data_IF_871035169222
#
_entry.id   IF_871035169222
#
_cell.length_a   1.000
_cell.length_b   1.000
_cell.length_c   1.000
_cell.angle_alpha   90.00
_cell.angle_beta   90.00
_cell.angle_gamma   90.00
#
_symmetry.space_group_name_H-M   'P 1'
#
loop_
_entity.id
_entity.type
_entity.pdbx_description
1 polymer ?
#
# COMPACT_ATOMS: atom_id res chain seq x y z
N UNK A 1 -10.77 -23.78 5.25
CA UNK A 1 -10.30 -23.63 6.62
C UNK A 1 -11.16 -22.11 6.97
N UNK A 2 -11.61 -22.12 7.87
CA UNK A 2 -12.32 -20.48 8.19
C UNK A 2 -11.54 -20.21 9.66
N UNK A 3 -11.27 -19.23 10.26
CA UNK A 3 -10.11 -18.85 11.23
C UNK A 3 -10.69 -17.37 11.81
N UNK A 4 -10.93 -16.85 12.88
CA UNK A 4 -11.14 -16.15 13.91
C UNK A 4 -10.17 -15.39 14.23
N UNK A 5 -9.58 -14.11 14.44
CA UNK A 5 -8.42 -13.57 15.09
C UNK A 5 -9.31 -12.31 16.25
N UNK A 6 -9.33 -12.20 17.48
CA UNK A 6 -9.79 -11.54 18.04
C UNK A 6 -8.98 -10.00 17.40
N UNK A 7 -9.66 -8.99 17.38
CA UNK A 7 -9.51 -7.49 17.30
C UNK A 7 -8.76 -7.28 18.77
N UNK A 8 -7.30 -6.30 18.39
CA UNK A 8 -6.98 -5.26 19.70
C UNK A 8 -8.69 -5.12 20.57
N UNK A 9 -8.71 -4.84 21.63
CA UNK A 9 -9.60 -4.02 22.03
C UNK A 9 -9.73 -2.27 21.74
N UNK A 10 -10.36 -2.16 21.42
CA UNK A 10 -10.42 -0.23 20.96
C UNK A 10 -10.50 0.30 22.76
N UNK A 11 -9.30 1.15 22.43
CA UNK A 11 -9.38 1.85 24.04
C UNK A 11 -9.20 3.01 23.57
N UNK A 12 -10.09 3.94 24.31
CA UNK A 12 -9.94 5.59 24.17
C UNK A 12 -9.30 6.39 25.44
N UNK A 13 -9.68 5.66 26.21
CA UNK A 13 -8.21 6.13 27.76
C UNK A 13 -6.96 6.48 27.15
N UNK A 14 -7.08 7.92 27.56
CA UNK A 14 -5.15 8.41 27.60
C UNK A 14 -5.04 7.61 28.35
N UNK A 15 -3.72 6.14 28.31
CA UNK A 15 -3.07 5.95 28.83
C UNK A 15 -1.47 6.55 29.20
N UNK A 16 -1.17 6.45 29.95
CA UNK A 16 0.35 6.76 29.97
C UNK A 16 1.73 5.71 29.74
N UNK A 17 0.93 4.23 29.67
CA UNK A 17 1.50 3.48 29.42
C UNK A 17 1.32 3.20 27.83
N UNK A 18 2.27 2.35 27.67
CA UNK A 18 2.46 1.57 25.69
C UNK A 18 1.31 0.89 25.74
N UNK A 19 0.82 0.79 24.16
CA UNK A 19 -0.13 0.37 24.09
C UNK A 19 -0.80 -1.26 24.17
N UNK A 20 -1.50 -1.85 24.78
CA UNK A 20 -1.58 -2.87 24.80
C UNK A 20 -0.74 -3.78 23.17
N UNK A 21 -0.13 -4.82 24.14
CA UNK A 21 0.67 -5.95 22.79
C UNK A 21 -0.26 -6.73 21.92
N UNK A 22 0.08 -6.76 20.82
CA UNK A 22 -0.59 -7.07 20.29
C UNK A 22 -1.56 -8.87 20.38
N UNK A 23 -2.68 -9.20 20.32
CA UNK A 23 -3.31 -10.40 20.62
C UNK A 23 -3.22 -11.42 19.35
N UNK A 24 -1.97 -12.36 19.47
CA UNK A 24 -1.72 -12.89 18.46
C UNK A 24 -2.63 -14.62 18.60
N UNK A 25 -3.46 -15.06 17.81
CA UNK A 25 -4.40 -15.78 17.10
C UNK A 25 -3.30 -17.25 16.74
N UNK A 26 -3.52 -18.03 17.21
CA UNK A 26 -2.60 -19.10 16.33
C UNK A 26 -3.96 -20.05 15.75
N UNK A 27 -3.42 -20.65 14.85
CA UNK A 27 -4.33 -21.73 14.11
C UNK A 27 -3.19 -23.42 13.85
N UNK A 28 -4.27 -23.67 12.79
CA UNK A 28 -3.70 -25.14 12.32
C UNK A 28 -2.68 -25.19 11.90
N UNK A 29 -1.52 -25.72 11.89
CA UNK A 29 -0.24 -26.53 11.07
C UNK A 29 0.90 -24.92 11.29
N UNK A 30 0.95 -24.29 12.72
CA UNK A 30 1.73 -23.00 12.86
C UNK A 30 1.38 -21.75 12.56
N UNK A 31 0.41 -21.76 11.70
CA UNK A 31 -0.62 -20.46 11.35
C UNK A 31 -0.27 -19.59 12.48
N UNK A 32 -0.37 -18.24 12.19
CA UNK A 32 -0.50 -17.05 13.07
C UNK A 32 -1.38 -15.76 12.49
N UNK A 33 -2.52 -15.59 13.23
CA UNK A 33 -3.28 -14.58 12.86
C UNK A 33 -3.70 -13.39 13.89
N UNK A 34 -3.32 -11.82 12.96
CA UNK A 34 -3.55 -10.79 13.59
C UNK A 34 -4.47 -10.05 13.03
N UNK A 35 -5.53 -9.37 13.88
CA UNK A 35 -6.54 -8.11 13.40
C UNK A 35 -6.48 -7.65 14.44
N UNK A 36 -6.52 -6.19 14.00
CA UNK A 36 -6.99 -4.96 14.65
C UNK A 36 -6.26 -3.23 14.58
N UNK A 37 -6.03 -2.90 15.34
CA UNK A 37 -5.53 -1.07 15.10
C UNK A 37 -4.12 -1.37 15.57
N UNK A 38 -3.25 -1.21 14.78
CA UNK A 38 -1.88 -0.54 14.71
C UNK A 38 -1.79 0.69 14.34
N UNK A 39 -0.38 0.97 14.15
CA UNK A 39 0.44 2.29 14.10
C UNK A 39 0.29 1.89 12.13
N UNK A 40 -0.22 2.84 11.34
CA UNK A 40 -0.29 3.06 10.08
C UNK A 40 1.02 2.79 9.45
N UNK A 41 1.70 1.58 9.06
CA UNK A 41 3.00 1.02 8.49
C UNK A 41 3.79 1.57 7.26
N UNK A 42 2.35 2.57 6.34
CA UNK A 42 2.58 2.95 5.15
C UNK A 42 3.47 4.52 5.66
N UNK A 43 4.58 4.78 4.92
CA UNK A 43 5.41 5.69 4.94
C UNK A 43 5.22 6.42 3.11
N UNK A 44 4.79 7.89 3.59
CA UNK A 44 5.28 8.92 2.33
C UNK A 44 4.66 10.33 2.36
N UNK A 45 5.56 11.10 1.67
CA UNK A 45 5.32 12.04 1.53
C UNK A 45 4.00 12.37 0.41
N UNK A 46 2.79 12.01 0.85
CA UNK A 46 1.80 12.18 0.40
C UNK A 46 1.13 13.43 -0.57
N UNK A 47 1.52 14.56 -0.06
CA UNK A 47 1.16 16.19 -0.19
C UNK A 47 2.18 16.59 -1.79
N UNK A 48 3.43 16.18 -1.19
CA UNK A 48 4.68 16.25 -2.25
C UNK A 48 4.31 15.50 -3.58
N UNK A 49 3.77 14.24 -3.26
CA UNK A 49 3.42 13.30 -4.38
C UNK A 49 2.18 13.78 -5.05
N UNK A 50 1.44 14.14 -4.80
CA UNK A 50 0.40 14.70 -4.59
C UNK A 50 0.01 15.93 -5.85
N UNK A 51 1.51 17.12 -5.34
CA UNK A 51 1.71 17.74 -6.10
C UNK A 51 2.33 17.72 -7.32
N UNK A 52 3.60 16.50 -7.34
CA UNK A 52 4.45 16.08 -8.39
C UNK A 52 3.27 15.88 -9.39
N UNK A 53 2.58 14.85 -9.46
CA UNK A 53 1.44 14.43 -10.00
C UNK A 53 0.82 15.12 -10.29
N UNK A 54 0.30 16.50 -9.97
CA UNK A 54 -0.61 17.25 -10.38
C UNK A 54 0.31 18.74 -11.34
N UNK A 55 1.49 18.42 -10.80
CA UNK A 55 2.39 18.99 -11.65
C UNK A 55 3.03 18.56 -13.21
N UNK A 56 2.68 17.44 -13.32
CA UNK A 56 3.13 16.80 -14.26
C UNK A 56 1.44 16.47 -15.12
N UNK A 57 0.40 16.78 -14.65
CA UNK A 57 -0.62 17.03 -15.80
C UNK A 57 -1.12 18.80 -16.08
N UNK A 58 -0.31 19.72 -15.10
CA UNK A 58 -0.37 20.94 -15.89
C UNK A 58 0.26 21.65 -16.34
N UNK A 59 1.59 20.74 -16.62
CA UNK A 59 2.76 20.69 -17.81
C UNK A 59 3.04 19.48 -18.09
N UNK A 60 2.71 18.80 -18.88
CA UNK A 60 2.65 17.40 -19.52
C UNK A 60 4.04 17.45 -20.33
N UNK A 61 4.92 16.09 -19.88
CA UNK A 61 6.53 16.01 -19.84
C UNK A 61 7.89 17.09 -18.94
N UNK A 62 6.83 18.06 -18.45
CA UNK A 62 7.70 18.94 -17.53
C UNK A 62 7.16 19.22 -16.34
N UNK A 63 7.10 17.71 -15.71
CA UNK A 63 6.88 17.93 -14.18
C UNK A 63 8.20 18.65 -13.15
N UNK A 64 7.16 19.28 -12.04
CA UNK A 64 8.03 20.06 -10.93
C UNK A 64 8.55 19.07 -10.09
N UNK A 65 9.14 18.08 -10.44
CA UNK A 65 10.05 17.28 -9.39
C UNK A 65 10.55 17.39 -7.82
N UNK A 66 11.05 19.15 -8.39
CA UNK A 66 11.03 20.06 -6.42
C UNK A 66 9.67 19.69 -5.35
N UNK A 67 8.54 19.29 -6.25
CA UNK A 67 7.67 19.38 -5.09
C UNK A 67 7.70 17.85 -4.15
N UNK A 68 8.28 16.85 -4.72
CA UNK A 68 8.40 15.68 -3.84
C UNK A 68 9.86 15.51 -3.19
N UNK A 69 9.30 15.66 -1.93
CA UNK A 69 9.63 15.93 -0.42
C UNK A 69 10.15 16.92 -0.10
N UNK A 70 9.65 18.14 -0.78
CA UNK A 70 9.79 19.70 -0.46
C UNK A 70 9.22 19.44 0.89
N UNK A 71 10.29 20.69 1.59
CA UNK A 71 10.23 20.75 2.92
C UNK A 71 10.93 19.17 3.96
N UNK A 72 11.72 18.61 3.21
CA UNK A 72 12.53 17.32 3.67
C UNK A 72 11.23 16.40 4.21
N UNK A 73 10.29 16.27 3.38
CA UNK A 73 9.23 15.35 3.22
C UNK A 73 8.94 15.78 4.46
N UNK A 74 6.98 15.26 4.47
CA UNK A 74 6.38 14.94 5.76
C UNK A 74 6.31 13.32 5.56
N UNK A 75 5.87 12.82 6.41
CA UNK A 75 5.62 11.43 6.37
C UNK A 75 4.05 11.54 6.75
N UNK A 76 2.95 11.46 5.66
CA UNK A 76 1.37 12.03 5.92
C UNK A 76 0.90 11.18 6.66
N UNK A 77 1.04 9.85 6.96
CA UNK A 77 0.66 8.70 7.88
C UNK A 77 1.03 9.13 9.58
N UNK A 78 2.11 9.43 9.63
CA UNK A 78 2.54 9.70 10.49
C UNK A 78 1.80 10.13 12.14
N UNK A 79 1.41 9.45 12.94
CA UNK A 79 0.96 9.19 14.16
C UNK A 79 -0.35 9.04 13.56
N UNK A 80 -0.55 8.30 12.67
CA UNK A 80 -2.02 7.40 12.05
C UNK A 80 -2.22 6.08 12.10
N UNK A 81 -3.23 5.51 12.97
CA UNK A 81 -3.66 4.17 13.26
C UNK A 81 -4.16 4.02 12.40
N UNK A 82 -4.59 2.36 12.04
CA UNK A 82 -4.92 1.63 10.87
C UNK A 82 -5.69 0.31 11.49
N UNK A 83 -6.79 -0.31 10.69
CA UNK A 83 -6.86 -1.41 11.17
C UNK A 83 -6.16 -2.57 10.34
N UNK A 84 -5.19 -3.51 10.99
CA UNK A 84 -3.92 -4.20 10.23
C UNK A 84 -4.96 -5.49 10.18
N UNK A 85 -4.75 -5.81 8.96
CA UNK A 85 -4.80 -7.90 9.34
C UNK A 85 -3.89 -8.43 8.51
N UNK A 86 -2.86 -9.82 9.42
CA UNK A 86 -1.74 -10.38 9.37
C UNK A 86 -1.80 -11.32 9.53
N UNK A 87 -1.27 -12.57 8.50
CA UNK A 87 -1.22 -13.68 8.65
C UNK A 87 -0.29 -14.06 8.05
N UNK A 88 0.43 -15.15 8.92
CA UNK A 88 1.63 -15.92 8.76
C UNK A 88 1.16 -17.26 8.58
N UNK A 89 1.30 -17.88 7.28
CA UNK A 89 1.53 -19.18 7.17
C UNK A 89 2.87 -20.13 6.61
N UNK A 90 2.38 -21.64 6.73
CA UNK A 90 3.93 -22.33 6.31
C UNK A 90 3.71 -21.63 4.88
N UNK A 91 4.68 -21.69 4.60
CA UNK A 91 4.78 -21.41 2.68
C UNK A 91 4.49 -22.63 2.10
N UNK A 92 4.88 -24.08 2.67
CA UNK A 92 3.91 -25.28 2.43
C UNK A 92 2.87 -25.09 1.82
N UNK A 93 1.74 -24.34 2.75
CA UNK A 93 0.20 -24.33 2.60
C UNK A 93 0.04 -23.56 1.29
N UNK A 94 0.74 -22.85 0.48
CA UNK A 94 0.95 -21.51 -0.51
C UNK A 94 1.18 -22.26 -1.95
N UNK A 95 2.41 -23.34 -1.76
CA UNK A 95 2.78 -23.83 -3.00
C UNK A 95 1.95 -25.23 -3.57
N UNK A 96 1.35 -24.81 -5.32
CA UNK A 96 1.27 -25.15 -6.13
C UNK A 96 1.92 -25.54 -7.09
N UNK A 97 1.87 -25.37 -8.14
CA UNK A 97 2.96 -26.24 -9.28
C UNK A 97 3.86 -24.82 -9.85
N UNK A 98 3.39 -23.56 -9.44
CA UNK A 98 4.17 -22.23 -9.22
C UNK A 98 5.11 -22.02 -7.70
N UNK A 99 5.81 -21.99 -8.23
CA UNK A 99 7.06 -21.15 -6.49
C UNK A 99 6.76 -19.57 -6.50
N UNK A 100 6.11 -18.98 -7.21
CA UNK A 100 5.85 -17.80 -7.40
C UNK A 100 4.80 -17.49 -7.45
N UNK A 101 3.56 -17.69 -5.88
CA UNK A 101 2.34 -16.85 -5.66
C UNK A 101 2.05 -15.17 -6.11
N UNK A 102 1.05 -14.81 -6.21
CA UNK A 102 0.38 -13.39 -6.64
C UNK A 102 -0.56 -13.21 -5.41
N UNK A 103 -0.88 -12.05 -4.98
CA UNK A 103 -1.62 -11.70 -4.04
C UNK A 103 -2.32 -10.76 -4.80
N UNK A 104 -3.11 -10.26 -4.61
CA UNK A 104 -4.45 -9.41 -5.22
C UNK A 104 -5.49 -8.80 -3.98
N UNK A 105 -5.29 -7.67 -3.70
CA UNK A 105 -6.20 -6.86 -2.85
C UNK A 105 -7.13 -6.20 -2.87
N UNK A 106 -8.21 -6.57 -2.56
CA UNK A 106 -9.30 -5.64 -2.94
C UNK A 106 -9.99 -5.62 -1.68
N UNK A 107 -10.47 -4.26 -1.83
CA UNK A 107 -11.71 -3.88 -1.19
C UNK A 107 -13.19 -3.76 -1.33
N UNK A 108 -13.86 -4.43 -0.53
CA UNK A 108 -15.36 -5.04 -1.14
C UNK A 108 -16.64 -4.11 -0.65
N UNK A 109 -17.53 -3.39 -0.60
CA UNK A 109 -18.87 -3.38 0.03
C UNK A 109 -20.01 -4.08 -0.74
N UNK A 110 -21.22 -4.23 -0.11
CA UNK A 110 -22.61 -4.37 -0.70
C UNK A 110 -22.75 -3.16 -1.42
N UNK A 111 -23.36 -3.81 -2.46
CA UNK A 111 -24.13 -2.42 -3.93
C UNK A 111 -25.20 -2.28 -2.88
N UNK A 112 -25.98 -0.90 -2.58
CA UNK A 112 -26.76 -0.44 -2.18
C UNK A 112 -27.85 0.57 -3.24
N UNK A 113 -29.05 0.03 -3.27
CA UNK A 113 -29.60 0.77 -3.84
C UNK A 113 -30.63 1.80 -3.67
N UNK A 114 -30.64 2.83 -3.99
CA UNK A 114 -31.19 4.30 -3.84
C UNK A 114 -32.34 4.40 -3.82
N UNK A 115 -33.31 4.75 -3.17
CA UNK A 115 -34.94 5.37 -3.98
C UNK A 115 -34.32 6.67 -4.36
N UNK A 116 -35.35 7.37 -5.40
CA UNK A 116 -35.15 9.02 -5.28
C UNK A 116 -34.88 10.08 -4.60
N UNK A 117 -35.34 10.05 -2.95
CA UNK A 117 -35.52 10.23 -2.11
C UNK A 117 -33.90 10.32 -0.65
N UNK A 118 -32.80 9.23 -1.42
CA UNK A 118 -31.30 9.09 -0.92
C UNK A 118 -31.59 8.07 -0.26
N UNK A 119 -33.09 7.14 -0.05
CA UNK A 119 -32.78 6.59 1.13
C UNK A 119 -32.29 5.05 0.54
N UNK A 120 -31.75 3.79 1.53
CA UNK A 120 -31.31 2.83 1.19
C UNK A 120 -32.16 2.03 1.24
N UNK A 121 -33.03 0.91 -0.05
CA UNK A 121 -34.39 0.46 -0.34
C UNK A 121 -33.38 -0.76 -0.47
N UNK A 122 -32.57 -1.23 -0.90
CA UNK A 122 -32.02 -2.54 -1.18
C UNK A 122 -30.35 -2.96 -1.00
N UNK A 123 -30.24 -3.86 -0.79
CA UNK A 123 -28.40 -4.56 -1.28
C UNK A 123 -28.39 -5.57 -1.81
N UNK A 124 -27.27 -5.30 -2.46
CA UNK A 124 -27.22 -6.25 -3.64
C UNK A 124 -26.25 -7.10 -2.91
N UNK A 125 -25.41 -7.73 -3.96
CA UNK A 125 -23.77 -8.59 -3.74
C UNK A 125 -22.66 -7.54 -3.70
N UNK A 126 -21.59 -8.35 -3.00
CA UNK A 126 -20.28 -7.35 -2.75
C UNK A 126 -19.77 -7.11 -3.76
N UNK A 127 -19.57 -5.43 -4.57
CA UNK A 127 -18.61 -5.05 -5.57
C UNK A 127 -17.18 -4.77 -5.18
N UNK A 128 -16.38 -4.77 -5.67
CA UNK A 128 -15.22 -4.28 -5.80
C UNK A 128 -15.09 -2.85 -5.88
N UNK A 129 -14.80 -1.92 -4.77
CA UNK A 129 -14.53 -0.64 -4.55
C UNK A 129 -13.21 -0.09 -4.55
N UNK A 130 -12.40 -0.56 -4.72
CA UNK A 130 -11.03 -0.38 -4.47
C UNK A 130 -10.12 -1.62 -4.46
N UNK A 131 -8.34 -1.33 -5.07
CA UNK A 131 -7.67 -2.44 -5.63
C UNK A 131 -6.04 -1.95 -5.23
N UNK A 132 -5.34 -2.40 -5.02
CA UNK A 132 -3.95 -1.85 -4.75
C UNK A 132 -2.85 -3.35 -4.89
N UNK A 133 -2.58 -3.59 -5.81
CA UNK A 133 -1.31 -4.25 -6.07
C UNK A 133 -0.15 -3.78 -5.68
N UNK A 134 0.52 -3.11 -7.33
CA UNK A 134 1.83 -2.55 -7.22
C UNK A 134 1.82 -1.32 -7.00
N UNK A 135 3.02 -0.56 -5.51
CA UNK A 135 2.58 0.69 -5.07
C UNK A 135 2.04 2.04 -6.47
N UNK A 136 1.35 3.02 -5.60
CA UNK A 136 1.45 4.05 -6.19
C UNK A 136 0.87 4.10 -7.97
N UNK A 137 0.23 3.05 -8.33
CA UNK A 137 -0.41 3.18 -9.41
C UNK A 137 -1.76 3.56 -9.79
N UNK A 138 -2.61 2.52 -8.92
CA UNK A 138 -3.77 3.40 -8.52
C UNK A 138 -4.14 4.39 -8.20
N UNK A 139 -3.05 5.13 -7.29
CA UNK A 139 -3.03 6.39 -6.51
C UNK A 139 -2.27 7.39 -7.40
N UNK A 140 -1.49 7.37 -8.56
CA UNK A 140 -1.01 7.85 -8.99
C UNK A 140 -0.75 8.27 -10.86
N UNK A 141 -0.88 7.25 -11.19
CA UNK A 141 -0.76 6.95 -12.49
C UNK A 141 -2.18 6.39 -13.06
N UNK A 142 -3.08 6.13 -12.45
CA UNK A 142 -4.91 6.16 -13.02
C UNK A 142 -5.25 7.52 -12.87
N UNK A 143 -5.94 8.02 -14.31
CA UNK A 143 -6.07 9.40 -13.94
C UNK A 143 -7.56 9.17 -13.66
N UNK A 144 -7.65 10.01 -12.59
CA UNK A 144 -9.04 10.71 -12.01
C UNK A 144 -10.25 10.33 -12.84
N UNK A 145 -10.75 10.24 -13.89
CA UNK A 145 -12.06 10.00 -14.42
C UNK A 145 -11.94 8.52 -14.68
N UNK A 146 -11.01 7.69 -14.77
CA UNK A 146 -10.94 6.39 -15.07
C UNK A 146 -10.64 5.42 -13.69
N UNK A 147 -10.52 6.24 -12.34
CA UNK A 147 -10.34 5.72 -10.83
C UNK A 147 -11.49 4.79 -10.83
N UNK A 148 -12.85 4.69 -10.77
CA UNK A 148 -13.62 4.03 -10.63
C UNK A 148 -13.67 2.79 -11.48
N UNK A 149 -13.43 3.13 -12.85
CA UNK A 149 -13.19 1.77 -13.45
C UNK A 149 -11.93 0.95 -13.14
N UNK A 150 -10.94 1.42 -12.93
CA UNK A 150 -10.05 0.86 -12.32
C UNK A 150 -10.59 -0.19 -11.47
N UNK A 151 -10.70 0.40 -10.19
CA UNK A 151 -11.09 0.09 -8.87
C UNK A 151 -12.14 -1.70 -9.06
N UNK A 152 -13.17 -1.14 -10.20
CA UNK A 152 -13.67 -2.19 -10.41
C UNK A 152 -13.30 -3.49 -11.13
N UNK A 153 -12.25 -3.17 -12.15
CA UNK A 153 -11.60 -4.18 -12.77
C UNK A 153 -11.18 -5.21 -12.15
N UNK A 154 -10.16 -6.41 -12.77
CA UNK A 154 -9.57 -7.44 -12.47
C UNK A 154 -8.22 -7.22 -13.08
N UNK A 155 -7.71 -7.93 -12.36
CA UNK A 155 -6.04 -7.83 -12.86
C UNK A 155 -6.09 -9.20 -14.14
N UNK A 156 -6.80 -9.46 -14.79
CA UNK A 156 -6.80 -9.92 -15.66
C UNK A 156 -7.30 -8.68 -16.75
N UNK A 157 -8.31 -7.81 -16.35
CA UNK A 157 -8.76 -7.03 -17.55
C UNK A 157 -7.26 -6.07 -17.97
N UNK A 158 -6.27 -5.62 -16.71
CA UNK A 158 -5.04 -4.92 -16.64
C UNK A 158 -4.16 -6.07 -17.17
N UNK A 159 -3.97 -7.31 -17.58
CA UNK A 159 -2.90 -8.23 -18.14
C UNK A 159 -3.75 -8.14 -19.93
N UNK A 160 -4.92 -7.66 -19.98
CA UNK A 160 -5.43 -7.29 -21.67
C UNK A 160 -4.91 -5.76 -21.95
N UNK A 161 -4.39 -5.53 -20.78
CA UNK A 161 -3.80 -4.08 -21.57
C UNK A 161 -5.15 -2.61 -21.45
N UNK A 162 -6.27 -2.86 -20.52
CA UNK A 162 -7.14 -2.14 -20.55
C UNK A 162 -6.72 -0.55 -19.84
N UNK A 163 -5.56 -0.49 -19.48
CA UNK A 163 -5.13 0.49 -18.55
C UNK A 163 -3.69 1.05 -19.04
N UNK A 164 -3.46 0.47 -20.39
CA UNK A 164 -2.05 0.77 -20.95
C UNK A 164 -1.98 2.33 -21.43
N UNK A 165 -3.02 2.64 -21.99
CA UNK A 165 -2.52 3.68 -23.17
C UNK A 165 -2.71 4.89 -22.13
N UNK A 166 -3.51 4.74 -20.85
CA UNK A 166 -3.96 5.50 -19.89
C UNK A 166 -2.73 5.65 -18.90
N UNK A 167 -1.76 4.58 -18.39
CA UNK A 167 -1.09 4.25 -17.92
C UNK A 167 0.29 5.39 -18.49
N UNK A 168 0.62 4.42 -19.82
CA UNK A 168 1.45 5.27 -20.58
C UNK A 168 1.33 6.83 -20.67
N UNK A 169 -0.16 7.23 -20.67
CA UNK A 169 0.10 8.68 -20.64
C UNK A 169 0.49 9.26 -19.32
N UNK A 170 0.06 9.07 -18.22
CA UNK A 170 0.67 9.52 -17.23
C UNK A 170 1.98 9.48 -16.66
N UNK A 171 2.41 8.44 -17.67
CA UNK A 171 4.33 8.34 -17.47
C UNK A 171 4.35 9.09 -18.40
N UNK A 172 4.26 9.19 -19.69
CA UNK A 172 4.60 10.86 -20.59
C UNK A 172 4.81 11.87 -20.04
N UNK A 173 3.69 11.87 -19.29
CA UNK A 173 3.25 13.67 -18.62
C UNK A 173 4.41 13.38 -17.36
N UNK A 174 4.74 12.51 -16.63
CA UNK A 174 5.80 12.73 -15.73
C UNK A 174 7.37 13.03 -16.22
N UNK A 175 7.17 12.70 -17.81
CA UNK A 175 8.63 12.67 -18.77
C UNK A 175 9.31 11.36 -18.06
N UNK A 176 8.26 10.21 -18.35
CA UNK A 176 9.62 8.45 -18.08
C UNK A 176 9.49 8.81 -19.54
N UNK A 177 10.82 8.05 -19.96
CA UNK A 177 10.65 7.57 -21.40
C UNK A 177 10.33 5.98 -21.58
N UNK A 178 10.40 5.97 -22.75
CA UNK A 178 9.74 4.66 -23.83
C UNK A 178 10.20 3.38 -23.10
N UNK A 179 11.35 3.03 -22.84
CA UNK A 179 12.64 1.98 -21.99
C UNK A 179 11.63 1.59 -21.27
N UNK A 180 11.50 2.68 -19.87
CA UNK A 180 11.07 2.94 -18.40
C UNK A 180 9.28 2.47 -18.65
N UNK A 181 8.63 2.70 -19.49
CA UNK A 181 7.44 3.00 -19.61
C UNK A 181 7.17 1.19 -19.66
N UNK A 182 8.11 0.88 -20.62
CA UNK A 182 7.54 -0.83 -21.19
C UNK A 182 7.98 -1.41 -19.94
N UNK A 183 9.11 -0.91 -19.10
CA UNK A 183 9.47 -2.09 -17.55
C UNK A 183 8.71 -2.30 -16.80
N UNK A 184 7.46 -0.40 -16.67
CA UNK A 184 6.41 -0.68 -15.74
C UNK A 184 5.61 -1.45 -16.38
N UNK A 185 5.78 -0.88 -17.49
CA UNK A 185 3.82 -1.63 -17.96
C UNK A 185 4.10 -2.94 -17.97
N UNK A 186 5.30 -3.79 -17.95
CA UNK A 186 5.65 -5.37 -18.37
C UNK A 186 5.23 -5.83 -16.75
N UNK A 187 5.23 -4.89 -15.27
CA UNK A 187 5.50 -5.65 -14.13
C UNK A 187 4.44 -5.36 -13.41
N UNK A 188 3.50 -4.41 -14.22
CA UNK A 188 2.09 -4.31 -13.24
C UNK A 188 0.96 -4.22 -14.24
N UNK A 189 1.00 -4.06 -15.65
CA UNK A 189 0.11 -4.17 -16.30
C UNK A 189 -0.24 -5.51 -17.22
N UNK A 190 0.99 -5.91 -18.04
CA UNK A 190 1.10 -6.84 -18.55
C UNK A 190 0.43 -8.33 -17.70
N UNK A 191 0.99 -8.36 -16.61
CA UNK A 191 1.12 -9.70 -15.71
C UNK A 191 0.00 -9.49 -15.28
N UNK A 192 -1.08 -8.05 -15.04
CA UNK A 192 -1.72 -7.88 -14.09
C UNK A 192 -1.28 -7.46 -12.62
N UNK A 193 -1.93 -6.30 -12.13
CA UNK A 193 -1.69 -6.06 -11.26
C UNK A 193 -1.76 -6.45 -9.51
N UNK A 194 -0.94 -7.26 -9.11
CA UNK A 194 -0.38 -8.12 -8.07
C UNK A 194 0.88 -7.87 -7.79
N UNK A 195 0.90 -8.15 -6.48
CA UNK A 195 2.18 -8.62 -5.54
C UNK A 195 2.50 -9.62 -5.89
N UNK A 196 3.79 -10.44 -6.22
CA UNK A 196 4.37 -11.48 -6.51
C UNK A 196 5.71 -11.70 -5.19
N UNK A 197 5.40 -13.09 -5.09
CA UNK A 197 6.42 -13.39 -3.69
C UNK A 197 6.70 -15.22 -4.70
N UNK A 198 8.03 -15.19 -4.81
CA UNK A 198 8.99 -16.19 -5.25
C UNK A 198 9.03 -17.01 -3.53
N UNK A 199 8.27 -18.21 -3.54
CA UNK A 199 8.38 -19.05 -2.14
C UNK A 199 9.61 -19.71 -2.03
N UNK A 200 11.03 -19.46 -2.67
CA UNK A 200 12.09 -20.02 -2.75
C UNK A 200 13.12 -19.32 -1.94
N UNK A 201 12.25 -17.96 -2.06
CA UNK A 201 13.38 -16.65 -1.11
C UNK A 201 13.19 -16.31 0.04
N UNK A 202 13.65 -17.02 1.13
CA UNK A 202 13.20 -16.67 2.39
C UNK A 202 13.73 -15.60 2.88
N UNK A 203 12.02 -14.56 3.12
CA UNK A 203 12.26 -13.63 4.13
C UNK A 203 12.36 -13.65 5.37
N UNK A 204 13.77 -13.34 6.61
CA UNK A 204 13.63 -13.86 7.66
C UNK A 204 14.04 -12.47 8.43
N UNK A 205 14.40 -12.60 9.77
CA UNK A 205 14.98 -11.49 10.77
C UNK A 205 14.13 -10.33 11.03
N UNK A 206 14.95 -9.12 11.56
CA UNK A 206 13.90 -8.00 12.45
C UNK A 206 13.39 -7.11 11.20
N UNK A 207 11.72 -6.52 11.79
CA UNK A 207 11.21 -5.81 11.11
C UNK A 207 10.52 -6.74 9.73
N UNK A 208 10.20 -7.56 10.02
CA UNK A 208 9.64 -8.17 8.76
C UNK A 208 10.57 -8.60 7.32
N UNK A 209 12.03 -9.11 8.17
CA UNK A 209 13.16 -9.06 7.55
C UNK A 209 13.98 -8.43 6.71
N UNK A 210 14.95 -8.79 5.80
CA UNK A 210 16.02 -8.29 5.60
C UNK A 210 17.09 -8.78 4.40
N UNK A 211 16.91 -10.00 3.88
CA UNK A 211 17.45 -10.67 2.91
C UNK A 211 16.94 -9.56 1.67
N UNK A 212 18.29 -9.29 1.34
CA UNK A 212 19.00 -8.62 -0.22
C UNK A 212 18.32 -9.31 -1.09
N UNK A 213 17.93 -10.43 -1.32
CA UNK A 213 17.52 -10.78 -2.77
C UNK A 213 15.68 -11.34 -2.57
N UNK A 214 15.06 -10.48 -1.15
CA UNK A 214 13.21 -10.55 -1.23
C UNK A 214 13.23 -9.53 -1.23
N UNK A 215 12.06 -8.56 -0.95
CA UNK A 215 11.55 -7.81 -1.13
C UNK A 215 10.79 -7.05 -2.53
N UNK A 216 10.79 -5.89 -2.06
CA UNK A 216 10.07 -5.26 -3.44
C UNK A 216 11.08 -4.74 -4.95
N UNK A 217 10.47 -5.16 -5.92
CA UNK A 217 11.46 -5.28 -6.91
C UNK A 217 12.14 -6.75 -7.16
N UNK A 218 12.26 -7.10 -6.53
CA UNK A 218 12.78 -9.16 -6.53
C UNK A 218 11.76 -10.02 -6.28
N UNK A 219 10.64 -9.88 -6.65
CA UNK A 219 9.61 -11.20 -6.36
C UNK A 219 9.13 -11.22 -5.03
N UNK A 220 10.08 -10.44 -4.44
CA UNK A 220 10.24 -11.02 -2.36
C UNK A 220 8.50 -10.02 -2.15
N UNK A 221 6.99 -10.04 -2.74
CA UNK A 221 6.22 -9.33 -2.14
C UNK A 221 6.72 -7.93 -1.80
N UNK A 222 6.32 -7.12 -0.95
CA UNK A 222 6.69 -5.83 -0.67
C UNK A 222 7.05 -6.23 1.09
N UNK A 223 8.35 -5.55 2.02
CA UNK A 223 8.40 -5.40 3.28
C UNK A 223 7.75 -4.38 3.63
N UNK A 224 7.83 -4.39 5.10
CA UNK A 224 7.56 -2.90 5.58
C UNK A 224 7.94 -2.31 5.73
N UNK A 225 9.62 -2.67 5.76
CA UNK A 225 10.82 -1.70 5.81
C UNK A 225 11.14 -1.20 4.32
N UNK A 226 10.63 -1.69 3.14
CA UNK A 226 10.68 -1.30 1.57
C UNK A 226 10.19 -0.01 1.00
N UNK A 227 10.94 1.21 1.33
CA UNK A 227 11.02 2.40 0.93
C UNK A 227 10.06 2.44 -0.93
N UNK A 228 9.04 2.12 -0.71
CA UNK A 228 8.60 1.87 -2.47
C UNK A 228 8.03 2.60 -2.76
N UNK A 229 8.24 4.11 -2.35
CA UNK A 229 8.02 5.62 -2.46
C UNK A 229 8.98 6.12 -3.56
N UNK A 230 10.33 6.07 -2.68
CA UNK A 230 11.55 6.12 -3.15
C UNK A 230 12.00 5.10 -4.71
N UNK A 231 11.82 4.09 -4.33
CA UNK A 231 11.80 3.15 -5.39
C UNK A 231 10.57 2.95 -7.00
N UNK A 232 9.65 3.64 -6.60
CA UNK A 232 8.85 3.70 -8.19
C UNK A 232 9.12 5.29 -8.77
N UNK A 233 8.93 6.29 -7.52
CA UNK A 233 9.64 7.55 -8.20
C UNK A 233 10.72 7.53 -8.96
N UNK A 234 11.79 6.73 -8.36
CA UNK A 234 13.21 6.51 -9.42
C UNK A 234 12.75 5.67 -10.61
N UNK A 235 11.89 4.85 -10.40
CA UNK A 235 11.44 3.96 -11.87
C UNK A 235 10.54 4.80 -12.32
N UNK A 236 10.12 5.30 -12.51
CA UNK A 236 8.94 6.51 -13.34
C UNK A 236 9.94 8.08 -13.85
N UNK A 237 11.17 7.75 -13.19
CA UNK A 237 12.37 9.27 -13.20
C UNK A 237 13.57 8.42 -13.93
N UNK A 238 13.12 8.02 -14.69
CA UNK A 238 13.91 6.59 -15.98
C UNK A 238 15.57 6.20 -15.21
N UNK A 239 15.07 5.86 -13.41
CA UNK A 239 16.59 4.90 -12.83
C UNK A 239 17.35 6.17 -12.48
N UNK A 240 16.62 7.49 -12.27
CA UNK A 240 17.73 8.88 -12.12
C UNK A 240 16.97 9.03 -10.71
N UNK A 241 17.90 8.97 -9.48
CA UNK A 241 16.70 8.84 -8.07
C UNK A 241 16.14 10.32 -7.99
N UNK A 242 14.84 9.89 -7.57
CA UNK A 242 13.76 10.73 -7.43
C UNK A 242 13.01 10.24 -6.07
N UNK A 243 13.15 11.24 -4.82
CA UNK A 243 12.81 10.70 -3.63
C UNK A 243 11.75 11.47 -2.82
N UNK A 244 10.99 11.26 -2.29
CA UNK A 244 9.71 11.77 -1.36
C UNK A 244 10.72 12.28 0.05
N UNK A 245 11.91 11.87 0.55
CA UNK A 245 12.60 12.04 1.70
C UNK A 245 12.10 11.56 3.33
N UNK A 246 11.24 10.74 3.01
CA UNK A 246 10.48 9.79 4.08
C UNK A 246 11.22 8.44 3.86
N UNK A 247 11.71 8.12 4.49
CA UNK A 247 12.71 6.77 4.28
C UNK A 247 12.13 6.06 5.14
N UNK A 248 11.29 5.62 5.92
CA UNK A 248 10.91 4.66 6.93
C UNK A 248 9.73 5.34 7.66
N UNK A 249 9.03 4.52 8.60
CA UNK A 249 7.78 4.68 9.68
C UNK A 249 8.21 4.98 10.46
N UNK A 250 7.25 6.67 10.96
CA UNK A 250 8.21 7.46 12.52
C UNK A 250 8.28 6.31 13.67
N UNK A 251 7.35 5.00 13.79
CA UNK A 251 7.49 4.54 14.81
C UNK A 251 8.52 3.17 13.98
N UNK A 252 9.40 2.50 14.74
CA UNK A 252 10.38 1.34 14.17
C UNK A 252 9.01 0.22 14.54
N UNK A 253 9.66 -0.38 13.65
CA UNK A 253 8.72 -1.89 13.33
C UNK A 253 9.20 -3.05 14.39
N UNK A 254 8.22 -3.95 14.90
CA UNK A 254 8.54 -5.16 15.97
C UNK A 254 9.31 -6.00 15.10
N UNK A 255 10.27 -6.56 15.73
CA UNK A 255 10.89 -8.02 15.49
C UNK A 255 10.42 -8.93 15.13
N UNK A 256 9.23 -9.11 16.04
CA UNK A 256 8.33 -9.74 16.10
C UNK A 256 6.37 -10.02 15.39
N UNK A 257 5.77 -11.12 14.84
CA UNK A 257 4.78 -10.81 14.19
C UNK A 257 3.72 -10.34 15.01
N UNK A 258 2.95 -9.35 14.44
CA UNK A 258 2.68 -8.80 13.40
C UNK A 258 3.62 -8.02 12.42
N UNK A 259 4.78 -7.77 12.91
CA UNK A 259 5.87 -6.85 12.61
C UNK A 259 5.59 -5.59 12.71
N UNK A 260 4.37 -4.75 12.28
CA UNK A 260 3.75 -3.80 12.67
C UNK A 260 4.03 -2.83 13.84
N UNK A 261 4.24 -1.84 14.08
CA UNK A 261 4.84 -0.51 15.56
C UNK A 261 2.98 -0.82 16.24
N UNK A 262 3.05 -1.08 17.46
CA UNK A 262 1.88 -0.50 18.74
C UNK A 262 1.18 0.58 18.44
N UNK A 263 -0.38 0.61 17.97
CA UNK A 263 -0.88 1.96 17.74
C UNK A 263 -0.52 3.41 18.06
N UNK A 264 -0.11 4.02 17.98
CA UNK A 264 -0.09 5.71 18.29
C UNK A 264 -0.95 5.76 19.13
N UNK A 265 -0.42 6.66 20.46
CA UNK A 265 -1.76 7.25 21.14
C UNK A 265 -1.94 9.06 21.48
N UNK A 266 -2.91 9.26 21.43
CA UNK A 266 -3.14 10.22 21.79
C UNK A 266 -2.17 11.09 22.05
N UNK A 267 -1.50 12.58 21.77
CA UNK A 267 -0.21 13.81 22.25
C UNK A 267 -1.05 14.30 23.55
N UNK A 268 -0.57 14.25 24.62
CA UNK A 268 -1.00 14.93 25.34
C UNK A 268 -1.42 16.40 25.40
N UNK A 269 -2.70 17.20 25.44
CA UNK A 269 -3.05 17.98 24.77
C UNK A 269 -2.04 19.45 25.27
N UNK A 270 -1.64 20.22 23.79
CA UNK A 270 -0.48 21.23 23.77
C UNK A 270 0.46 20.94 23.67
N UNK A 271 0.96 19.47 23.44
CA UNK A 271 2.68 18.84 23.46
C UNK A 271 3.08 19.23 22.12
N UNK A 272 2.04 18.99 21.17
CA UNK A 272 2.56 18.94 19.30
C UNK A 272 2.16 20.34 18.83
N UNK A 273 2.43 21.08 18.41
CA UNK A 273 1.89 22.32 17.49
C UNK A 273 1.89 21.87 15.99
N UNK A 274 2.29 20.93 15.58
CA UNK A 274 2.06 20.25 14.43
C UNK A 274 0.62 18.99 15.01
N UNK A 275 -0.52 18.98 14.38
CA UNK A 275 -1.70 18.36 14.88
C UNK A 275 -1.62 17.26 14.22
N UNK A 276 -0.61 16.78 12.92
CA UNK A 276 -0.51 15.69 12.25
C UNK A 276 -2.18 15.82 11.29
N UNK A 277 -2.78 16.79 11.58
CA UNK A 277 -4.43 16.29 11.44
C UNK A 277 -4.77 16.97 9.40
N UNK A 278 -3.46 17.33 8.65
CA UNK A 278 -3.78 17.71 7.31
C UNK A 278 -3.02 16.51 6.55
N UNK A 279 -3.88 16.41 5.47
CA UNK A 279 -3.95 16.49 4.24
C UNK A 279 -4.26 17.94 3.74
#
# INVERSE_FOLDING_TARGET
MSFSAQTTVSDQEPRPDPAPAAVVTSGPDGALFFGGNADDPFFLDDTGANRLVASSIANPGNPNKSLLGFRQGRDTYAGFNTMITAVRVPASLLRGDSQVIGVNFVCQRRFVQLNRGGAVVGEGPYVTVDRQGTPLVNNGLIPPPRKNEYNGASTQDDARGRFDQSITQSLRNLATDDAHIDAILNVHQRNGDILRLDLRVPNFGPQGGNNPGGGFGNMGGRRLVDDVVDAVFTMINNGVPLRDLVNGNEVPFRSEFPFVADPTQPFPPGQNPDDHTRQ
#
